data_IF_953646519024
#
_entry.id   IF_953646519024
#
_cell.length_a   1.000
_cell.length_b   1.000
_cell.length_c   1.000
_cell.angle_alpha   90.00
_cell.angle_beta   90.00
_cell.angle_gamma   90.00
#
_symmetry.space_group_name_H-M   'P 1'
#
loop_
_entity.id
_entity.type
_entity.pdbx_description
1 polymer ?
#
# COMPACT_ATOMS: atom_id res chain seq x y z
N UNK A 1 -13.27 19.19 -21.23
CA UNK A 1 -14.26 18.48 -22.04
C UNK A 1 -13.94 17.13 -22.14
N UNK A 2 -12.57 16.77 -23.15
CA UNK A 2 -12.47 15.66 -23.55
C UNK A 2 -12.72 14.44 -22.72
N UNK A 3 -12.86 14.63 -21.28
CA UNK A 3 -13.44 13.67 -20.09
C UNK A 3 -14.42 13.63 -19.90
N UNK A 4 -15.35 14.48 -20.23
CA UNK A 4 -16.77 14.31 -19.88
C UNK A 4 -17.77 13.96 -21.64
N UNK A 5 -16.67 13.75 -22.66
CA UNK A 5 -17.27 13.43 -23.73
C UNK A 5 -16.79 11.87 -23.89
N UNK A 6 -16.22 11.71 -23.31
CA UNK A 6 -15.49 10.10 -23.03
C UNK A 6 -16.52 9.51 -22.30
N UNK A 7 -16.56 10.00 -20.76
CA UNK A 7 -17.86 9.66 -20.16
C UNK A 7 -19.03 9.70 -20.60
N UNK A 8 -19.27 10.38 -21.20
CA UNK A 8 -20.84 10.03 -22.11
C UNK A 8 -20.97 9.55 -23.32
N UNK A 9 -19.79 9.55 -24.21
CA UNK A 9 -20.07 8.71 -25.09
C UNK A 9 -19.76 6.64 -25.46
N UNK A 10 -18.73 6.59 -24.72
CA UNK A 10 -18.10 5.15 -24.47
C UNK A 10 -18.91 3.81 -23.67
N UNK A 11 -20.14 4.96 -22.80
CA UNK A 11 -20.73 3.58 -22.48
C UNK A 11 -22.46 3.53 -23.21
N UNK A 12 -22.60 4.56 -24.01
CA UNK A 12 -23.37 4.40 -25.45
C UNK A 12 -22.89 3.57 -26.79
N UNK A 13 -22.11 4.02 -26.87
CA UNK A 13 -21.04 2.64 -27.89
C UNK A 13 -21.11 1.81 -27.51
N UNK A 14 -20.53 1.16 -25.97
CA UNK A 14 -20.09 -0.05 -25.21
C UNK A 14 -21.72 -0.69 -25.28
N UNK A 15 -22.78 -0.18 -25.57
CA UNK A 15 -24.12 -0.83 -25.64
C UNK A 15 -23.87 -1.47 -26.42
N UNK A 16 -24.56 -1.00 -27.21
CA UNK A 16 -24.77 -0.60 -28.93
C UNK A 16 -23.61 -2.11 -29.47
N UNK A 17 -22.46 -1.97 -29.13
CA UNK A 17 -21.46 -2.90 -29.75
C UNK A 17 -21.68 -4.26 -29.26
N UNK A 18 -21.78 -5.22 -30.78
CA UNK A 18 -21.87 -6.77 -30.25
C UNK A 18 -20.61 -7.15 -29.55
N UNK A 19 -21.04 -8.23 -29.06
CA UNK A 19 -20.73 -8.89 -27.40
C UNK A 19 -19.09 -9.34 -28.03
N UNK A 20 -19.26 -9.45 -28.85
CA UNK A 20 -17.79 -10.29 -29.52
C UNK A 20 -16.74 -9.07 -29.73
N UNK A 21 -17.16 -8.04 -29.96
CA UNK A 21 -16.51 -6.73 -30.04
C UNK A 21 -16.13 -6.38 -28.76
N UNK A 22 -17.01 -6.29 -28.21
CA UNK A 22 -16.43 -5.71 -26.66
C UNK A 22 -15.93 -6.47 -25.68
N UNK A 23 -15.64 -7.64 -26.02
CA UNK A 23 -14.65 -8.74 -25.09
C UNK A 23 -13.02 -7.96 -25.92
N UNK A 24 -12.78 -7.67 -27.51
CA UNK A 24 -11.87 -6.86 -28.09
C UNK A 24 -11.63 -5.94 -27.32
N UNK A 25 -12.66 -5.44 -27.34
CA UNK A 25 -12.57 -4.00 -26.85
C UNK A 25 -11.96 -3.39 -25.42
N UNK A 26 -12.54 -4.49 -24.81
CA UNK A 26 -11.77 -4.88 -22.95
C UNK A 26 -10.55 -5.04 -23.09
N UNK A 27 -10.05 -6.23 -23.71
CA UNK A 27 -8.51 -6.48 -23.79
C UNK A 27 -8.21 -5.75 -24.31
N UNK A 28 -8.25 -4.56 -25.13
CA UNK A 28 -7.59 -3.44 -26.17
C UNK A 28 -7.75 -2.30 -24.89
N UNK A 29 -8.98 -1.98 -23.89
CA UNK A 29 -8.86 -0.81 -22.60
C UNK A 29 -7.87 -1.59 -21.99
N UNK A 30 -7.62 -2.75 -21.69
CA UNK A 30 -6.63 -3.58 -20.36
C UNK A 30 -5.44 -3.01 -21.48
N UNK A 31 -4.83 -3.40 -22.32
CA UNK A 31 -3.82 -3.30 -22.45
C UNK A 31 -3.05 -1.79 -22.97
N UNK A 32 -4.45 -0.70 -22.96
CA UNK A 32 -4.28 0.47 -23.41
C UNK A 32 -3.47 1.28 -21.73
N UNK A 33 -4.36 0.94 -20.94
CA UNK A 33 -4.02 1.52 -19.57
C UNK A 33 -3.20 1.03 -18.52
N UNK A 34 -2.45 -0.40 -18.95
CA UNK A 34 -1.49 -0.88 -18.66
C UNK A 34 -0.09 -0.75 -19.48
N UNK A 35 0.11 0.28 -20.51
CA UNK A 35 0.96 0.60 -21.19
C UNK A 35 2.20 1.79 -20.64
N UNK A 36 3.03 1.17 -20.40
CA UNK A 36 5.12 2.33 -20.08
C UNK A 36 4.60 3.57 -20.11
N UNK A 37 4.00 3.78 -21.52
CA UNK A 37 3.94 5.38 -21.63
C UNK A 37 3.03 6.07 -20.81
N UNK A 38 1.74 5.58 -20.37
CA UNK A 38 1.14 6.36 -19.63
C UNK A 38 1.80 6.73 -18.15
N UNK A 39 2.39 5.68 -17.75
CA UNK A 39 3.61 6.66 -16.38
C UNK A 39 3.66 7.59 -16.77
N UNK A 40 4.07 8.68 -17.46
CA UNK A 40 3.91 10.08 -17.37
C UNK A 40 3.17 10.79 -17.03
N UNK A 41 1.50 10.15 -17.07
CA UNK A 41 0.53 10.69 -16.48
C UNK A 41 0.62 10.19 -15.18
N UNK A 42 0.91 9.87 -14.64
CA UNK A 42 1.10 8.91 -12.57
C UNK A 42 0.80 10.64 -11.78
N UNK A 43 2.29 11.42 -12.38
CA UNK A 43 1.74 12.75 -11.67
C UNK A 43 0.78 13.55 -12.11
N UNK A 44 -0.10 13.58 -13.29
CA UNK A 44 -0.75 14.17 -14.04
C UNK A 44 -2.06 14.98 -13.43
N UNK A 45 -2.50 16.46 -13.48
CA UNK A 45 -4.02 16.28 -12.67
C UNK A 45 -4.88 17.40 -14.15
N UNK A 46 -5.70 17.04 -14.73
CA UNK A 46 -6.52 15.70 -14.48
C UNK A 46 -5.78 14.63 -14.96
N UNK A 47 -6.36 13.35 -14.60
CA UNK A 47 -5.57 12.39 -14.75
C UNK A 47 -6.34 11.51 -16.24
N UNK A 48 -5.66 11.29 -17.30
CA UNK A 48 -6.75 10.65 -18.53
C UNK A 48 -6.78 9.41 -17.69
N UNK A 49 -6.07 8.80 -17.24
CA UNK A 49 -6.81 7.16 -16.48
C UNK A 49 -7.79 6.94 -15.69
N UNK A 50 -7.72 7.83 -15.15
CA UNK A 50 -9.25 8.02 -14.19
C UNK A 50 -10.14 8.22 -15.32
N UNK A 51 -10.23 9.23 -16.06
CA UNK A 51 -11.47 9.36 -17.03
C UNK A 51 -11.39 8.39 -17.77
N UNK A 52 -10.92 7.49 -18.40
CA UNK A 52 -10.91 6.02 -19.12
C UNK A 52 -11.65 5.40 -18.20
N UNK A 53 -11.08 5.38 -16.82
CA UNK A 53 -11.43 4.26 -16.09
C UNK A 53 -13.42 4.59 -15.60
N UNK A 54 -13.44 5.84 -14.98
CA UNK A 54 -14.67 6.38 -15.33
C UNK A 54 -15.96 6.05 -16.65
N UNK A 55 -15.65 6.13 -17.29
CA UNK A 55 -15.96 5.82 -18.58
C UNK A 55 -16.40 4.45 -18.31
N UNK A 56 -15.33 3.48 -18.32
CA UNK A 56 -15.23 2.19 -18.27
C UNK A 56 -16.43 1.71 -16.91
N UNK A 57 -16.29 1.50 -15.96
CA UNK A 57 -17.42 2.01 -14.93
C UNK A 57 -19.12 2.25 -15.53
N UNK A 58 -19.38 3.21 -15.97
CA UNK A 58 -20.46 3.57 -16.49
C UNK A 58 -20.80 3.09 -17.56
N UNK A 59 -19.99 1.47 -17.88
CA UNK A 59 -20.51 0.75 -18.66
C UNK A 59 -21.84 -0.61 -18.54
N UNK A 60 -22.81 -0.84 -19.34
CA UNK A 60 -23.74 -1.69 -18.95
C UNK A 60 -23.93 -2.32 -20.29
N UNK A 61 -23.31 -4.15 -20.31
CA UNK A 61 -23.39 -4.84 -19.32
C UNK A 61 -21.81 -4.13 -18.66
N UNK A 62 -21.55 -4.54 -17.31
CA UNK A 62 -20.30 -4.04 -16.71
C UNK A 62 -18.99 -4.53 -17.50
N UNK A 63 -17.94 -3.73 -17.52
CA UNK A 63 -16.63 -4.19 -18.23
C UNK A 63 -16.04 -5.15 -17.11
N UNK A 64 -15.18 -6.26 -17.51
CA UNK A 64 -14.28 -6.90 -16.53
C UNK A 64 -13.09 -6.76 -16.67
N UNK A 65 -12.59 -5.29 -15.23
CA UNK A 65 -10.87 -5.91 -15.78
C UNK A 65 -10.66 -6.94 -14.33
N UNK A 66 -9.53 -7.34 -14.69
CA UNK A 66 -8.72 -8.13 -13.60
C UNK A 66 -8.73 -7.28 -12.19
N UNK A 67 -8.61 -7.89 -10.91
CA UNK A 67 -8.21 -7.39 -9.64
C UNK A 67 -6.98 -6.68 -9.38
N UNK A 68 -5.72 -7.03 -10.49
CA UNK A 68 -4.65 -6.88 -9.99
C UNK A 68 -4.64 -5.99 -11.27
N UNK A 69 -5.34 -6.04 -12.15
CA UNK A 69 -5.05 -3.94 -13.14
C UNK A 69 -5.69 -3.41 -12.40
N UNK A 70 -6.65 -3.05 -11.93
CA UNK A 70 -7.69 -2.27 -10.94
C UNK A 70 -6.86 -1.94 -10.22
N UNK A 71 -5.79 -2.92 -8.54
CA UNK A 71 -5.21 -2.65 -8.04
C UNK A 71 -4.22 -1.57 -8.52
N UNK A 72 -3.55 -1.90 -9.92
CA UNK A 72 -2.25 -1.19 -10.18
C UNK A 72 -2.64 0.06 -10.64
N UNK A 73 -3.89 0.59 -11.19
CA UNK A 73 -4.34 1.38 -11.98
C UNK A 73 -4.90 2.35 -10.85
N UNK A 74 -5.14 1.89 -9.20
CA UNK A 74 -5.17 2.47 -8.68
C UNK A 74 -4.25 3.47 -7.89
N UNK A 75 -2.85 2.42 -7.64
CA UNK A 75 -2.04 2.70 -6.80
C UNK A 75 -1.35 3.70 -8.05
N UNK A 76 -0.97 3.40 -9.01
CA UNK A 76 0.03 3.83 -10.17
C UNK A 76 -0.52 5.10 -10.39
N UNK A 77 -1.63 5.76 -10.42
CA UNK A 77 -2.74 6.72 -11.56
C UNK A 77 -3.59 7.62 -10.25
N UNK A 78 -3.56 6.62 -8.54
CA UNK A 78 -4.17 7.55 -7.65
C UNK A 78 -5.42 7.25 -8.18
N UNK A 79 -6.30 6.42 -9.01
CA UNK A 79 -7.64 5.62 -9.08
C UNK A 79 -8.23 5.16 -8.13
N UNK A 80 -8.18 5.31 -6.62
CA UNK A 80 -8.08 4.37 -5.64
C UNK A 80 -9.82 4.17 -5.62
N UNK A 81 -10.76 5.39 -5.73
CA UNK A 81 -12.15 5.51 -5.28
C UNK A 81 -12.60 4.14 -6.58
N UNK A 82 -12.58 5.04 -7.77
CA UNK A 82 -12.92 4.02 -8.89
C UNK A 82 -12.63 2.93 -9.06
N UNK A 83 -11.38 2.76 -8.13
CA UNK A 83 -10.84 1.01 -8.48
C UNK A 83 -11.69 0.09 -7.45
N UNK A 84 -11.97 0.86 -6.50
CA UNK A 84 -12.72 0.23 -4.81
C UNK A 84 -14.23 -0.07 -5.55
N UNK A 85 -14.74 0.90 -6.40
CA UNK A 85 -16.18 1.02 -6.28
C UNK A 85 -16.46 -0.63 -7.45
N UNK A 86 -15.23 -0.52 -8.58
CA UNK A 86 -15.21 -2.01 -9.24
C UNK A 86 -15.02 -3.03 -8.52
N UNK A 87 -14.06 -3.29 -7.67
CA UNK A 87 -13.40 -4.04 -6.92
C UNK A 87 -14.55 -4.67 -6.10
N UNK A 88 -15.57 -3.85 -5.28
CA UNK A 88 -16.24 -4.24 -4.71
C UNK A 88 -17.89 -4.71 -5.08
N UNK A 89 -18.35 -4.38 -6.15
CA UNK A 89 -19.45 -4.81 -7.52
C UNK A 89 -18.45 -5.83 -8.00
N UNK A 90 -17.62 -6.27 -7.85
CA UNK A 90 -16.90 -7.88 -8.72
C UNK A 90 -17.17 -8.80 -7.14
N UNK A 91 -16.95 -7.91 -5.80
CA UNK A 91 -16.75 -8.97 -4.82
C UNK A 91 -18.57 -9.71 -4.88
N UNK A 92 -19.33 -8.91 -4.66
CA UNK A 92 -20.45 -9.07 -4.71
C UNK A 92 -21.34 -9.62 -6.00
N UNK A 93 -20.43 -9.47 -6.99
CA UNK A 93 -20.92 -10.77 -7.90
C UNK A 93 -21.07 -12.01 -7.96
N UNK A 94 -22.36 -12.58 -7.82
CA UNK A 94 -22.55 -13.75 -7.59
C UNK A 94 -21.92 -14.78 -8.10
N UNK A 95 -21.22 -14.84 -8.80
CA UNK A 95 -20.52 -15.88 -9.91
C UNK A 95 -18.74 -15.64 -10.08
N UNK A 96 -18.28 -15.03 -8.78
CA UNK A 96 -16.72 -14.87 -8.62
C UNK A 96 -16.54 -16.42 -8.46
N UNK A 97 -15.48 -16.55 -8.92
CA UNK A 97 -14.16 -17.44 -9.02
C UNK A 97 -13.79 -17.61 -7.81
N UNK A 98 -13.52 -18.12 -6.78
CA UNK A 98 -12.56 -18.81 -5.71
C UNK A 98 -11.50 -17.88 -5.64
N UNK A 99 -11.07 -17.82 -6.60
CA UNK A 99 -9.36 -17.60 -7.13
C UNK A 99 -9.56 -16.10 -7.72
N UNK A 100 -10.82 -15.90 -8.18
CA UNK A 100 -10.93 -13.93 -8.67
C UNK A 100 -11.64 -12.96 -7.22
N UNK A 101 -12.28 -14.39 -6.30
CA UNK A 101 -12.88 -13.58 -5.31
C UNK A 101 -11.46 -12.98 -4.59
N UNK A 102 -10.33 -14.18 -4.00
CA UNK A 102 -9.41 -13.87 -3.28
C UNK A 102 -8.26 -12.79 -3.83
N UNK A 103 -8.05 -12.85 -5.35
CA UNK A 103 -7.32 -11.58 -5.25
C UNK A 103 -8.27 -9.95 -5.53
N UNK A 104 -9.25 -10.25 -5.54
CA UNK A 104 -10.22 -9.40 -5.02
C UNK A 104 -10.17 -8.82 -3.87
N UNK A 105 -10.44 -9.61 -2.56
CA UNK A 105 -10.04 -9.55 -1.52
C UNK A 105 -9.02 -8.75 -1.44
N UNK A 106 -8.00 -9.07 -1.18
CA UNK A 106 -6.34 -8.63 -1.54
C UNK A 106 -6.08 -7.07 -2.53
N UNK A 107 -6.75 -6.98 -2.91
CA UNK A 107 -6.66 -5.86 -4.22
C UNK A 107 -7.76 -4.95 -3.04
N UNK A 108 -9.02 -4.99 -2.72
CA UNK A 108 -9.46 -4.59 -1.58
C UNK A 108 -8.71 -3.89 -0.50
N UNK A 109 -8.35 -4.98 0.03
CA UNK A 109 -7.51 -4.96 1.74
C UNK A 109 -6.30 -3.86 1.33
N UNK A 110 -5.62 -4.16 0.53
CA UNK A 110 -4.49 -2.63 -0.40
C UNK A 110 -4.65 -1.51 -0.28
N UNK A 111 -5.94 -1.36 -1.23
CA UNK A 111 -7.12 -0.31 -1.02
C UNK A 111 -7.34 0.59 0.21
N UNK A 112 -7.81 -0.01 1.01
CA UNK A 112 -8.51 0.27 2.27
C UNK A 112 -7.17 1.34 3.28
N UNK A 113 -5.81 -0.12 3.16
CA UNK A 113 -4.81 -0.03 4.16
C UNK A 113 -4.18 1.89 3.63
N UNK A 114 -4.18 1.58 1.97
CA UNK A 114 -2.91 2.76 1.72
C UNK A 114 -4.18 3.99 1.74
N UNK A 115 -5.79 4.22 1.35
CA UNK A 115 -6.44 5.14 1.75
C UNK A 115 -6.66 5.23 3.80
N UNK A 116 -6.31 4.43 4.20
CA UNK A 116 -6.64 4.70 5.57
C UNK A 116 -8.37 4.50 6.22
N UNK A 117 -9.23 3.39 5.10
CA UNK A 117 -10.10 3.06 5.22
C UNK A 117 -10.95 1.84 6.56
N UNK A 118 -9.74 2.28 7.66
CA UNK A 118 -9.78 1.47 8.75
C UNK A 118 -11.25 0.78 9.13
N UNK A 119 -12.15 0.86 8.83
CA UNK A 119 -13.06 0.03 9.16
C UNK A 119 -14.07 -0.73 7.99
N UNK A 120 -13.66 -0.30 6.56
CA UNK A 120 -13.13 -0.98 5.98
C UNK A 120 -12.46 -2.43 5.47
N UNK A 121 -11.29 -1.94 6.41
CA UNK A 121 -10.19 -2.99 6.06
C UNK A 121 -10.54 -4.07 7.38
N UNK A 122 -10.73 -3.65 8.29
CA UNK A 122 -11.18 -4.68 9.53
C UNK A 122 -12.54 -5.59 9.22
N UNK A 123 -13.40 -4.65 8.78
CA UNK A 123 -14.59 -5.27 8.21
C UNK A 123 -14.64 -6.58 7.16
N UNK A 124 -13.80 -6.49 5.99
CA UNK A 124 -12.97 -7.33 5.34
C UNK A 124 -12.02 -8.43 5.88
N UNK A 125 -11.10 -8.46 6.69
CA UNK A 125 -10.42 -8.95 6.93
C UNK A 125 -11.02 -9.84 8.22
N UNK A 126 -12.45 -9.33 8.85
CA UNK A 126 -12.90 -10.12 10.09
C UNK A 126 -13.68 -11.43 9.13
N UNK A 127 -14.01 -11.21 8.19
CA UNK A 127 -14.30 -12.28 6.75
C UNK A 127 -14.23 -13.20 6.35
N UNK A 128 -12.75 -12.94 6.08
CA UNK A 128 -12.09 -13.55 5.38
C UNK A 128 -10.85 -14.41 6.08
N UNK A 129 -10.56 -14.16 7.43
CA UNK A 129 -9.38 -14.67 8.21
C UNK A 129 -10.20 -16.77 8.16
N UNK A 130 -8.81 -17.07 8.30
CA UNK A 130 -9.07 -18.20 8.55
C UNK A 130 -8.92 -18.93 10.37
N UNK A 131 -8.43 -18.43 10.78
CA UNK A 131 -7.16 -17.92 12.40
C UNK A 131 -8.73 -17.15 13.17
N UNK A 132 -9.41 -17.59 14.13
CA UNK A 132 -9.86 -17.10 15.40
C UNK A 132 -8.49 -16.09 16.10
N UNK A 133 -7.50 -16.27 16.19
CA UNK A 133 -6.17 -15.35 16.71
C UNK A 133 -6.33 -14.36 15.65
N UNK A 134 -6.07 -14.00 14.74
CA UNK A 134 -6.41 -13.15 13.59
C UNK A 134 -7.44 -12.20 13.64
N UNK A 135 -8.88 -13.02 14.34
CA UNK A 135 -10.04 -11.88 14.30
C UNK A 135 -9.46 -11.18 15.86
N UNK A 136 -9.67 -12.04 16.58
CA UNK A 136 -9.23 -10.70 17.53
C UNK A 136 -7.76 -10.30 17.94
N UNK A 137 -7.08 -10.60 17.44
CA UNK A 137 -5.67 -9.66 17.18
C UNK A 137 -6.47 -8.19 16.64
N UNK A 138 -7.10 -7.93 15.19
CA UNK A 138 -7.72 -7.32 14.84
C UNK A 138 -8.78 -6.12 15.53
N UNK A 139 -9.57 -6.98 16.51
CA UNK A 139 -10.09 -6.38 17.47
C UNK A 139 -9.40 -5.55 18.29
N UNK A 140 -8.54 -6.31 18.88
CA UNK A 140 -8.05 -5.32 19.71
C UNK A 140 -7.05 -3.91 19.25
N UNK A 141 -6.19 -4.55 18.00
CA UNK A 141 -5.74 -3.37 17.20
C UNK A 141 -6.71 -2.08 16.52
N UNK A 142 -8.06 -2.39 16.62
CA UNK A 142 -8.88 -1.42 15.96
C UNK A 142 -9.47 -0.75 17.23
N UNK A 143 -9.35 -1.42 18.75
CA UNK A 143 -9.39 -0.82 19.74
C UNK A 143 -8.13 0.15 20.64
N UNK A 144 -7.16 -0.02 19.78
CA UNK A 144 -5.79 0.58 20.43
C UNK A 144 -5.37 -0.03 20.87
N UNK A 145 -5.64 -1.27 21.77
CA UNK A 145 -4.65 -2.02 22.50
C UNK A 145 -3.80 -3.61 21.88
N UNK A 146 -2.72 -2.49 21.53
CA UNK A 146 -1.45 -2.82 20.65
C UNK A 146 -0.44 -4.26 20.84
N UNK A 147 -0.81 -4.03 22.32
CA UNK A 147 0.13 -4.60 23.44
C UNK A 147 -0.57 -6.43 22.89
N UNK A 148 -2.02 -6.53 23.72
CA UNK A 148 -2.22 -7.62 23.01
C UNK A 148 -2.87 -8.29 21.85
N UNK A 149 -2.71 -6.94 20.68
CA UNK A 149 -2.83 -7.51 19.19
C UNK A 149 -1.41 -8.47 18.86
N UNK A 150 -0.36 -7.71 19.34
CA UNK A 150 0.99 -8.14 19.27
C UNK A 150 1.02 -9.75 19.83
N UNK A 151 0.56 -9.92 21.16
CA UNK A 151 0.38 -11.32 21.20
C UNK A 151 -0.05 -12.19 20.26
N UNK A 152 -0.84 -11.63 20.02
CA UNK A 152 -2.63 -13.04 19.14
C UNK A 152 -1.65 -12.99 17.79
N UNK A 153 -1.04 -12.05 17.09
CA UNK A 153 -0.35 -12.06 15.76
C UNK A 153 0.77 -13.17 15.67
N UNK A 154 1.68 -13.16 17.27
CA UNK A 154 2.50 -14.44 17.45
C UNK A 154 1.87 -15.54 17.49
N UNK A 155 1.13 -15.50 18.13
CA UNK A 155 0.50 -16.70 18.45
C UNK A 155 -1.00 -17.49 17.32
N UNK A 156 -0.84 -16.73 16.61
CA UNK A 156 -1.42 -16.95 15.03
C UNK A 156 -0.43 -17.35 14.45
N UNK A 157 0.91 -17.15 13.80
CA UNK A 157 1.99 -17.27 13.50
C UNK A 157 2.43 -18.74 13.94
N UNK A 158 2.91 -18.56 15.20
CA UNK A 158 2.94 -20.45 15.92
C UNK A 158 2.13 -21.55 15.59
N UNK A 159 0.93 -20.73 15.50
CA UNK A 159 -0.73 -21.87 14.98
C UNK A 159 -0.76 -22.22 13.88
N UNK A 160 -0.17 -21.38 13.24
CA UNK A 160 -0.12 -21.63 11.27
C UNK A 160 1.01 -22.48 10.81
N UNK A 161 2.16 -22.46 11.66
CA UNK A 161 3.21 -23.08 11.51
C UNK A 161 3.03 -24.85 12.06
N UNK A 162 2.00 -25.04 13.11
CA UNK A 162 1.89 -26.21 13.66
C UNK A 162 0.64 -27.10 13.60
N UNK A 163 -0.13 -26.16 12.68
CA UNK A 163 -1.36 -26.65 13.03
C UNK A 163 -2.07 -27.55 11.60
N UNK A 164 -0.92 -27.18 10.71
CA UNK A 164 -1.57 -28.50 9.14
C UNK A 164 -2.86 -27.67 8.54
N UNK A 165 -3.52 -26.31 9.14
CA UNK A 165 -4.48 -25.90 8.46
C UNK A 165 -4.23 -25.01 7.19
N UNK A 166 -5.19 -25.20 6.29
CA UNK A 166 -4.98 -24.28 5.30
C UNK A 166 -4.46 -22.63 5.69
N UNK A 167 -3.77 -22.54 5.58
CA UNK A 167 -2.84 -20.82 5.56
C UNK A 167 -2.76 -20.27 4.71
N UNK A 168 -3.37 -18.83 4.17
CA UNK A 168 -3.76 -17.80 2.82
C UNK A 168 -2.33 -17.26 3.26
N UNK A 169 -1.49 -17.10 2.09
CA UNK A 169 -0.60 -16.12 1.82
C UNK A 169 -0.76 -14.59 2.70
N UNK A 170 -1.87 -14.64 2.05
CA UNK A 170 -2.52 -12.94 2.82
C UNK A 170 -2.58 -12.87 4.10
N UNK A 171 -3.28 -13.53 4.43
CA UNK A 171 -2.93 -13.67 6.51
C UNK A 171 -1.67 -14.18 7.12
N UNK A 172 -0.82 -14.84 6.80
CA UNK A 172 0.44 -14.75 6.66
C UNK A 172 1.35 -13.64 6.80
N UNK A 173 1.05 -12.82 5.93
CA UNK A 173 1.30 -11.33 5.39
C UNK A 173 0.81 -10.34 6.08
N UNK A 174 -0.35 -10.85 6.61
CA UNK A 174 -1.36 -9.81 7.36
C UNK A 174 -0.45 -9.64 9.09
N UNK A 175 -0.03 -10.78 9.16
CA UNK A 175 0.15 -11.13 10.83
C UNK A 175 1.53 -10.53 11.28
N UNK A 176 2.70 -10.70 9.99
CA UNK A 176 3.98 -9.95 10.10
C UNK A 176 4.01 -8.08 10.01
N UNK A 177 3.46 -7.79 8.37
CA UNK A 177 2.79 -6.40 8.68
C UNK A 177 2.12 -6.02 10.27
N UNK A 178 1.20 -6.58 10.34
CA UNK A 178 0.17 -5.98 11.55
C UNK A 178 1.41 -6.06 12.77
N UNK A 179 1.63 -7.09 13.14
CA UNK A 179 2.76 -7.30 13.92
C UNK A 179 3.82 -6.27 14.18
N UNK A 180 4.61 -5.93 13.40
CA UNK A 180 5.54 -4.34 12.79
C UNK A 180 4.64 -3.37 13.18
N UNK A 181 3.52 -2.92 12.69
CA UNK A 181 2.35 -1.99 12.97
C UNK A 181 2.61 -1.56 14.85
N UNK A 182 1.99 -3.07 15.09
CA UNK A 182 1.80 -3.51 17.20
C UNK A 182 2.90 -2.68 17.60
N UNK A 183 4.40 -3.47 17.07
CA UNK A 183 5.18 -2.94 17.70
C UNK A 183 5.95 -0.85 17.35
N UNK A 184 5.94 -0.67 16.18
CA UNK A 184 5.66 0.57 15.99
C UNK A 184 4.92 1.65 17.15
N UNK A 185 3.49 1.20 16.99
CA UNK A 185 2.59 2.04 18.08
C UNK A 185 2.99 2.01 19.59
N UNK A 186 3.25 1.08 19.87
CA UNK A 186 4.36 0.58 20.82
C UNK A 186 5.42 1.33 21.18
N UNK A 187 6.11 1.68 20.41
CA UNK A 187 7.50 2.13 20.35
C UNK A 187 8.72 0.92 20.51
N UNK A 188 8.70 0.44 20.63
CA UNK A 188 9.07 -1.02 20.39
C UNK A 188 10.71 -0.55 19.40
N UNK A 189 11.03 0.20 19.74
CA UNK A 189 12.29 0.77 18.95
C UNK A 189 13.84 -0.02 18.88
N UNK A 190 14.11 -0.74 19.84
CA UNK A 190 15.10 -1.48 19.96
C UNK A 190 15.20 -2.83 19.10
N UNK A 191 13.52 -3.65 19.72
CA UNK A 191 13.00 -4.24 18.53
C UNK A 191 12.55 -4.42 17.28
N UNK A 192 12.77 -2.90 16.76
CA UNK A 192 12.18 -2.83 15.23
C UNK A 192 13.57 -2.58 14.83
N UNK A 193 14.89 -1.76 15.62
CA UNK A 193 16.10 -1.71 15.02
C UNK A 193 16.67 -3.59 14.80
N UNK A 194 16.44 -4.16 15.40
CA UNK A 194 17.16 -5.92 15.30
C UNK A 194 16.24 -6.37 13.82
N UNK A 195 14.98 -6.09 14.36
CA UNK A 195 14.16 -6.82 12.95
C UNK A 195 14.68 -5.60 11.81
N UNK A 196 15.09 -4.24 11.42
CA UNK A 196 15.23 -3.83 10.86
C UNK A 196 16.63 -4.45 9.89
N UNK A 197 17.70 -4.65 10.75
CA UNK A 197 18.92 -5.43 10.70
C UNK A 197 19.19 -7.17 10.17
N UNK A 198 17.65 -7.59 10.46
CA UNK A 198 17.85 -8.85 10.45
C UNK A 198 17.48 -9.19 8.64
N UNK A 199 16.14 -7.69 8.41
CA UNK A 199 15.63 -8.08 7.31
C UNK A 199 16.58 -7.10 6.05
N UNK A 200 17.33 -6.93 6.13
CA UNK A 200 18.44 -5.81 5.92
C UNK A 200 17.30 -4.34 4.92
N UNK A 201 16.01 -4.22 6.19
CA UNK A 201 15.22 -2.87 5.67
C UNK A 201 15.69 -1.26 6.07
N UNK A 202 16.42 -0.48 5.57
CA UNK A 202 17.36 0.08 5.49
C UNK A 202 16.30 1.53 6.12
N UNK A 203 15.42 1.29 5.58
CA UNK A 203 14.19 2.53 5.68
C UNK A 203 13.92 2.56 6.82
N UNK A 204 13.17 1.17 7.63
CA UNK A 204 12.86 0.77 8.59
C UNK A 204 14.52 1.16 9.96
N UNK A 205 15.22 0.46 9.24
CA UNK A 205 16.78 1.29 10.38
C UNK A 205 16.88 2.46 10.35
N UNK A 206 16.64 3.38 9.72
CA UNK A 206 16.77 4.73 9.75
C UNK A 206 15.69 5.25 10.52
N UNK A 207 14.40 4.72 10.88
CA UNK A 207 13.53 5.51 11.46
C UNK A 207 14.29 5.15 12.86
N UNK A 208 14.18 3.74 13.12
CA UNK A 208 14.79 3.50 14.62
C UNK A 208 16.31 4.62 15.17
N UNK A 209 17.11 4.73 13.93
CA UNK A 209 17.84 5.54 14.44
C UNK A 209 17.36 6.79 14.91
N UNK A 210 16.72 7.42 14.18
CA UNK A 210 15.91 8.81 14.29
C UNK A 210 15.66 8.81 16.19
N UNK A 211 15.30 7.56 16.23
CA UNK A 211 14.37 7.64 17.58
C UNK A 211 15.15 7.40 18.67
N UNK A 212 16.48 6.58 18.69
CA UNK A 212 17.57 6.04 19.65
C UNK A 212 18.47 6.55 19.75
N UNK A 213 19.27 6.92 18.38
CA UNK A 213 19.81 7.78 18.47
C UNK A 213 20.86 9.21 18.94
N UNK A 214 21.20 9.76 20.26
CA UNK A 214 21.56 10.81 20.31
C UNK A 214 21.97 11.53 19.49
N UNK A 215 21.24 12.69 18.73
CA UNK A 215 21.77 13.06 17.56
C UNK A 215 23.11 14.25 17.92
N UNK A 216 23.53 14.55 18.37
CA UNK A 216 24.47 15.30 19.06
C UNK A 216 25.77 14.28 19.39
N UNK A 217 25.76 13.32 19.84
CA UNK A 217 26.61 12.61 20.32
C UNK A 217 27.11 11.21 19.17
N UNK A 218 26.11 10.90 18.48
CA UNK A 218 26.42 9.85 17.24
C UNK A 218 25.92 10.24 15.93
N UNK A 219 26.34 11.60 16.09
CA UNK A 219 26.31 12.45 14.75
C UNK A 219 26.89 11.76 13.19
N UNK A 220 28.30 11.31 13.61
CA UNK A 220 28.76 11.23 12.57
C UNK A 220 28.70 9.49 12.51
N UNK A 221 27.72 8.79 13.34
CA UNK A 221 27.19 7.54 12.86
C UNK A 221 26.01 7.34 11.76
N UNK A 222 24.97 8.55 12.86
CA UNK A 222 24.00 8.78 11.76
C UNK A 222 24.50 8.95 10.73
N UNK A 223 25.55 9.88 10.01
CA UNK A 223 26.20 10.71 8.75
C UNK A 223 26.44 9.60 7.83
N UNK A 224 27.33 8.55 8.72
CA UNK A 224 27.88 7.01 7.66
C UNK A 224 26.55 6.24 7.41
N UNK A 225 26.07 6.06 8.26
CA UNK A 225 24.81 5.02 8.15
C UNK A 225 23.66 5.95 7.23
N UNK A 226 24.07 6.97 6.65
CA UNK A 226 22.52 7.71 5.72
C UNK A 226 23.79 7.69 4.58
N UNK A 227 25.24 7.99 4.19
CA UNK A 227 25.79 7.60 3.02
C UNK A 227 25.78 6.28 2.99
N UNK A 228 26.11 5.23 3.40
CA UNK A 228 26.01 3.55 3.33
C UNK A 228 24.55 3.25 2.84
N UNK A 229 23.37 3.33 2.96
CA UNK A 229 21.85 3.35 2.36
C UNK A 229 21.97 3.69 0.63
N UNK A 230 21.84 2.11 -0.06
CA UNK A 230 22.20 2.76 -1.38
C UNK A 230 20.50 2.95 -1.65
N UNK A 231 19.62 3.25 -1.24
CA UNK A 231 18.26 2.98 -0.81
C UNK A 231 18.02 4.30 -1.92
N UNK A 232 17.09 4.72 -2.86
CA UNK A 232 15.75 4.95 -3.91
C UNK A 232 15.69 6.17 -2.74
N UNK A 233 15.80 7.71 -2.93
CA UNK A 233 15.40 8.83 -1.97
C UNK A 233 13.93 8.84 -1.62
N UNK A 234 13.70 7.88 0.02
CA UNK A 234 12.58 8.19 -0.12
C UNK A 234 12.38 9.22 0.92
N UNK A 235 10.83 9.84 1.07
CA UNK A 235 10.22 10.76 2.03
C UNK A 235 10.94 11.18 3.30
N UNK A 236 11.37 9.92 3.97
CA UNK A 236 11.99 9.63 5.38
C UNK A 236 13.37 9.92 5.80
N UNK A 237 14.11 9.37 4.28
CA UNK A 237 15.52 9.49 4.17
C UNK A 237 15.75 11.36 3.79
N UNK A 238 15.06 12.10 2.93
CA UNK A 238 15.30 13.44 2.56
C UNK A 238 14.87 14.66 3.86
N UNK A 239 13.77 13.59 4.92
CA UNK A 239 13.58 14.39 6.48
C UNK A 239 14.63 14.08 6.85
N UNK A 240 15.42 13.36 6.74
CA UNK A 240 16.80 12.83 7.98
C UNK A 240 17.97 13.44 7.41
N UNK A 241 17.87 13.81 5.56
CA UNK A 241 19.02 14.55 4.93
C UNK A 241 18.90 16.09 5.78
N UNK A 242 17.63 16.93 5.97
CA UNK A 242 17.30 18.18 5.80
C UNK A 242 17.69 18.41 7.49
N UNK A 243 17.39 17.55 8.65
CA UNK A 243 18.06 17.64 9.64
C UNK A 243 19.33 17.73 9.93
N UNK A 244 20.06 16.64 9.49
CA UNK A 244 21.70 17.05 9.34
C UNK A 244 22.51 18.01 8.76
N UNK A 245 21.62 18.29 7.91
CA UNK A 245 22.34 19.70 7.28
C UNK A 245 22.27 20.86 7.70
N UNK A 246 21.38 21.31 8.40
CA UNK A 246 21.16 22.83 9.12
C UNK A 246 23.08 22.99 10.09
N UNK A 247 22.96 21.80 10.52
CA UNK A 247 23.99 21.80 11.89
C UNK A 247 25.27 21.78 11.24
N UNK A 248 25.79 20.63 9.60
CA UNK A 248 26.75 21.29 8.49
C UNK A 248 27.24 22.82 8.93
N UNK A 249 26.26 23.46 8.27
CA UNK A 249 26.45 24.93 7.97
C UNK A 249 26.76 25.77 8.67
N UNK A 250 26.18 25.67 10.20
CA UNK A 250 26.94 26.29 11.36
C UNK A 250 28.22 26.10 12.02
N UNK A 251 28.32 24.73 11.88
CA UNK A 251 30.33 24.65 11.99
C UNK A 251 30.59 24.69 11.13
N UNK A 252 30.18 25.17 9.64
CA UNK A 252 31.25 25.68 8.62
C UNK A 252 31.54 27.72 8.55
N UNK A 253 30.13 28.08 9.13
CA UNK A 253 30.76 29.49 9.29
C UNK A 253 31.17 29.16 10.96
N UNK A 254 30.91 28.86 11.56
CA UNK A 254 32.16 28.67 13.10
C UNK A 254 33.42 28.81 12.46
N UNK A 255 33.96 27.68 11.81
CA UNK A 255 35.16 27.84 11.75
C UNK A 255 35.94 28.93 10.75
N UNK A 256 34.96 29.88 9.54
CA UNK A 256 35.32 30.76 9.10
C UNK A 256 35.35 31.76 9.86
N UNK A 257 34.77 32.30 11.02
CA UNK A 257 34.44 32.92 12.21
C UNK A 257 36.18 33.05 12.90
N UNK A 258 36.72 31.67 12.97
CA UNK A 258 38.27 31.53 13.96
C UNK A 258 39.00 31.85 12.82
N UNK A 259 39.27 31.97 11.55
CA UNK A 259 39.96 32.00 10.79
C UNK A 259 40.81 33.81 10.28
N UNK A 260 39.58 34.82 10.81
CA UNK A 260 39.71 36.52 11.03
C UNK A 260 40.25 36.74 12.01
#
# INVERSE_FOLDING_TARGET
>A
AADALWQALFPAIWRTTPKRLQLDLNHALIACTTHEHLLKQAAARPNVVQSLLSGALACVPALEMPPHVLKYLGKTFQAWYISMEQLQEQLYALRADDAVRESTQDALAEAYAELSEADYFYGLWRRRCMFPETNSALAYEQSGRFAEAQLLYEAAQVKGRSSGLPLTEAEYQLWDDHWVLSALELQQWDLMADLARLEHNDDLALECAWRLSDWTAERESLERSLEGLQVMSTPRRKVFEAYLAPVSYTHLRAHETEAD
#
